data_IF_816949060431
#
_entry.id   IF_816949060431
#
_cell.length_a   1.000
_cell.length_b   1.000
_cell.length_c   1.000
_cell.angle_alpha   90.00
_cell.angle_beta   90.00
_cell.angle_gamma   90.00
#
_symmetry.space_group_name_H-M   'P 1'
#
loop_
_entity.id
_entity.type
_entity.pdbx_description
1 polymer ?
#
# COMPACT_ATOMS: atom_id res chain seq x y z
N UNK A 1 36.88 -27.21 29.66
CA UNK A 1 35.98 -26.38 29.71
C UNK A 1 36.31 -26.58 27.94
N UNK A 2 35.41 -27.63 27.37
CA UNK A 2 34.79 -27.53 26.63
C UNK A 2 34.39 -26.44 25.62
N UNK A 3 34.65 -25.81 24.86
CA UNK A 3 33.68 -25.46 23.77
C UNK A 3 33.44 -25.79 22.65
N UNK A 4 32.43 -26.53 22.50
CA UNK A 4 31.42 -27.35 21.04
C UNK A 4 31.17 -26.01 20.33
N UNK A 5 31.79 -26.03 19.53
CA UNK A 5 31.60 -25.35 18.23
C UNK A 5 30.28 -26.07 17.29
N UNK A 6 29.09 -25.26 18.02
CA UNK A 6 27.79 -25.53 17.45
C UNK A 6 27.88 -25.61 16.08
N UNK A 7 28.05 -26.98 14.98
CA UNK A 7 27.71 -26.66 13.73
C UNK A 7 26.27 -26.76 13.29
N UNK A 8 25.68 -25.57 12.72
CA UNK A 8 24.22 -25.97 12.69
C UNK A 8 23.92 -26.67 11.34
N UNK A 9 23.13 -27.98 12.03
CA UNK A 9 23.02 -29.05 11.20
C UNK A 9 21.61 -28.49 10.33
N UNK A 10 21.02 -28.43 9.16
CA UNK A 10 19.97 -28.36 8.41
C UNK A 10 19.49 -29.96 8.20
N UNK A 11 18.29 -30.00 9.14
CA UNK A 11 17.68 -31.32 8.51
C UNK A 11 16.95 -31.47 7.82
N UNK A 12 16.31 -31.96 6.37
CA UNK A 12 15.09 -31.61 5.93
C UNK A 12 13.58 -32.03 6.52
N UNK A 13 13.20 -31.47 6.72
CA UNK A 13 11.90 -30.94 7.25
C UNK A 13 11.13 -32.24 6.76
N UNK A 14 11.14 -32.69 5.63
CA UNK A 14 9.93 -34.15 4.81
C UNK A 14 10.43 -35.32 6.05
N UNK A 15 11.96 -35.46 5.99
CA UNK A 15 12.57 -36.79 6.63
C UNK A 15 11.88 -37.12 8.12
N UNK A 16 12.11 -35.69 8.80
CA UNK A 16 11.36 -35.65 9.97
C UNK A 16 9.95 -36.04 10.17
N UNK A 17 8.88 -35.31 9.62
CA UNK A 17 7.86 -35.34 9.21
C UNK A 17 6.46 -36.95 8.95
N UNK A 18 7.97 -37.77 8.31
CA UNK A 18 7.23 -38.99 8.32
C UNK A 18 7.58 -39.74 9.23
N UNK A 19 8.56 -39.91 9.93
CA UNK A 19 8.29 -40.49 11.68
C UNK A 19 7.43 -40.30 12.24
N UNK A 20 6.62 -38.96 11.75
CA UNK A 20 5.24 -38.35 12.60
C UNK A 20 4.15 -38.83 11.76
N UNK A 21 4.13 -39.96 11.05
CA UNK A 21 3.14 -40.02 10.48
C UNK A 21 2.41 -41.62 11.30
N UNK A 22 0.90 -41.47 11.22
CA UNK A 22 -0.03 -42.38 11.88
C UNK A 22 0.00 -43.38 11.11
N UNK A 23 0.28 -44.70 11.59
CA UNK A 23 0.26 -45.89 10.76
C UNK A 23 -0.92 -46.43 10.48
N UNK A 24 -2.30 -45.81 11.17
CA UNK A 24 -3.71 -46.13 10.77
C UNK A 24 -4.31 -45.16 9.68
N UNK A 25 -4.11 -44.37 10.00
CA UNK A 25 -4.33 -42.65 9.11
C UNK A 25 -3.71 -42.46 7.75
N UNK A 26 -2.71 -42.97 8.11
CA UNK A 26 -1.57 -42.43 7.28
C UNK A 26 -1.28 -40.66 6.93
N UNK A 27 -2.18 -40.56 7.62
CA UNK A 27 -1.37 -38.73 7.60
C UNK A 27 -0.79 -38.50 8.85
N UNK A 28 -0.64 -36.74 9.20
CA UNK A 28 0.45 -36.20 10.46
C UNK A 28 -0.64 -36.91 11.30
N UNK A 29 0.54 -37.54 12.63
CA UNK A 29 -0.12 -37.68 13.86
C UNK A 29 -0.79 -36.03 14.22
N UNK A 30 -2.14 -36.55 14.74
CA UNK A 30 -2.70 -35.68 15.59
C UNK A 30 -3.29 -35.76 16.88
N UNK A 31 -2.90 -35.32 17.84
CA UNK A 31 -3.58 -35.33 19.09
C UNK A 31 -2.48 -36.85 19.62
N UNK A 32 -1.16 -36.62 19.48
CA UNK A 32 0.00 -38.11 19.82
C UNK A 32 -0.02 -39.17 20.80
N UNK A 33 -0.31 -40.21 20.77
CA UNK A 33 -0.77 -41.20 21.80
C UNK A 33 0.13 -42.12 21.01
N UNK A 34 0.66 -42.37 22.39
CA UNK A 34 1.91 -43.50 22.83
C UNK A 34 1.48 -45.02 23.61
N UNK A 35 1.30 -45.96 22.83
CA UNK A 35 0.92 -47.24 23.83
C UNK A 35 2.46 -47.48 24.76
N UNK A 36 1.92 -48.37 25.53
CA UNK A 36 2.85 -48.78 26.37
C UNK A 36 4.53 -49.57 25.54
N UNK A 37 3.81 -50.02 24.21
CA UNK A 37 5.16 -51.15 23.55
C UNK A 37 5.89 -49.78 22.51
N UNK A 38 5.60 -48.37 22.66
CA UNK A 38 6.22 -47.37 22.01
C UNK A 38 5.88 -46.91 20.73
N UNK A 39 4.69 -47.31 20.19
CA UNK A 39 4.30 -46.97 19.30
C UNK A 39 3.08 -45.89 18.79
N UNK A 40 2.99 -44.88 18.09
CA UNK A 40 2.56 -43.55 17.90
C UNK A 40 1.28 -43.76 17.00
N UNK A 41 0.16 -42.98 17.52
CA UNK A 41 -1.11 -42.92 16.78
C UNK A 41 -1.74 -41.62 16.93
N UNK A 42 -2.60 -41.08 16.17
CA UNK A 42 -3.53 -40.14 16.42
C UNK A 42 -4.46 -40.73 17.64
N UNK A 43 -5.30 -40.05 18.05
CA UNK A 43 -6.04 -40.14 19.44
C UNK A 43 -7.26 -41.08 19.12
N UNK A 44 -7.63 -40.80 18.00
CA UNK A 44 -9.16 -40.88 17.48
C UNK A 44 -8.52 -42.52 16.69
N UNK A 45 -7.49 -42.86 16.11
CA UNK A 45 -7.15 -43.90 15.52
C UNK A 45 -6.87 -44.54 16.52
N UNK A 46 -6.11 -44.39 17.57
CA UNK A 46 -5.85 -45.42 18.19
C UNK A 46 -6.95 -45.98 19.41
N UNK A 47 -7.65 -45.15 19.43
CA UNK A 47 -8.98 -45.43 20.37
C UNK A 47 -10.49 -46.43 19.18
N UNK A 48 -10.24 -46.33 18.10
CA UNK A 48 -10.91 -47.05 17.18
C UNK A 48 -10.37 -48.18 16.83
N UNK A 49 -9.25 -48.52 16.89
CA UNK A 49 -8.46 -49.73 17.17
C UNK A 49 -8.56 -50.53 18.19
N UNK A 50 -8.38 -50.06 19.59
CA UNK A 50 -8.24 -50.73 20.78
C UNK A 50 -9.89 -50.88 21.02
N UNK A 51 -10.92 -50.34 20.91
CA UNK A 51 -12.35 -50.58 20.94
C UNK A 51 -12.91 -51.95 20.35
N UNK A 52 -12.47 -52.26 18.82
CA UNK A 52 -12.41 -53.23 18.11
C UNK A 52 -11.00 -54.54 18.89
N UNK A 53 -10.21 -54.14 19.05
CA UNK A 53 -9.23 -55.20 19.49
C UNK A 53 -8.47 -54.74 20.13
N UNK A 54 -8.14 -55.18 21.84
CA UNK A 54 -7.24 -54.83 22.63
C UNK A 54 -5.53 -55.31 22.07
N UNK A 55 -5.26 -54.64 21.52
CA UNK A 55 -4.03 -54.82 20.62
C UNK A 55 -3.34 -53.53 19.69
N UNK A 56 -1.80 -53.00 20.06
CA UNK A 56 -1.17 -52.24 19.15
C UNK A 56 -1.64 -52.67 17.52
N UNK A 57 -2.38 -51.84 17.41
CA UNK A 57 -2.53 -51.49 15.23
C UNK A 57 -1.02 -52.40 14.58
N UNK A 58 0.09 -51.54 15.10
CA UNK A 58 1.43 -51.82 14.64
C UNK A 58 2.09 -53.36 15.10
N UNK A 59 2.11 -53.24 16.27
CA UNK A 59 2.87 -54.20 16.50
C UNK A 59 2.40 -55.76 17.36
N UNK A 60 0.74 -55.67 17.12
CA UNK A 60 -0.31 -56.69 17.85
C UNK A 60 0.42 -57.02 19.62
N UNK A 61 0.55 -56.11 19.85
CA UNK A 61 1.31 -56.40 21.68
C UNK A 61 -0.26 -55.75 22.52
N UNK A 62 -0.64 -56.57 23.61
CA UNK A 62 -1.66 -56.86 24.25
C UNK A 62 -2.00 -55.02 24.69
N UNK A 63 -2.74 -54.03 24.57
CA UNK A 63 -3.17 -52.70 24.82
C UNK A 63 -3.94 -52.79 25.07
N UNK A 64 -4.69 -51.98 26.33
CA UNK A 64 -5.86 -51.54 26.28
C UNK A 64 -6.06 -49.75 26.70
N UNK A 65 -7.26 -49.31 25.79
CA UNK A 65 -7.53 -47.76 25.90
C UNK A 65 -6.69 -47.08 27.49
N UNK A 66 -6.83 -47.76 28.17
CA UNK A 66 -6.17 -47.23 29.96
C UNK A 66 -4.63 -46.93 29.97
N UNK A 67 -3.87 -47.85 29.12
CA UNK A 67 -2.45 -48.00 28.86
C UNK A 67 -2.07 -47.15 28.14
N UNK A 68 -3.00 -46.12 26.87
CA UNK A 68 -2.00 -45.25 26.06
C UNK A 68 -2.12 -44.06 26.70
N UNK A 69 -1.06 -43.58 26.65
CA UNK A 69 -0.69 -42.04 26.91
C UNK A 69 -0.60 -41.06 25.92
N UNK A 70 -1.23 -39.58 26.46
CA UNK A 70 -1.04 -38.88 25.98
C UNK A 70 0.01 -37.72 25.60
N UNK A 71 0.39 -37.60 24.47
CA UNK A 71 2.18 -37.43 24.66
C UNK A 71 1.74 -36.20 23.97
N UNK A 72 1.94 -34.61 25.11
CA UNK A 72 1.59 -33.77 24.03
C UNK A 72 3.26 -32.84 23.84
N UNK A 73 4.52 -33.60 24.38
CA UNK A 73 5.43 -32.55 24.24
C UNK A 73 5.40 -32.94 22.51
N UNK A 74 5.21 -34.19 21.79
CA UNK A 74 5.29 -34.64 20.17
C UNK A 74 4.20 -33.58 19.68
N UNK A 75 3.17 -33.03 19.42
CA UNK A 75 1.94 -32.07 19.26
C UNK A 75 2.96 -31.35 18.92
N UNK A 76 3.68 -30.85 20.15
CA UNK A 76 4.00 -29.25 20.63
C UNK A 76 5.04 -29.31 19.15
N UNK A 77 6.16 -30.45 18.92
CA UNK A 77 7.20 -30.76 18.15
C UNK A 77 6.55 -30.55 16.79
N UNK A 78 5.57 -31.61 16.50
CA UNK A 78 5.08 -31.29 15.31
C UNK A 78 3.79 -30.49 14.63
N UNK A 79 3.82 -29.15 15.51
CA UNK A 79 2.78 -27.68 15.51
C UNK A 79 4.49 -27.22 15.23
N UNK A 80 5.45 -27.26 16.29
CA UNK A 80 6.39 -26.71 15.46
C UNK A 80 7.20 -26.61 13.94
N UNK A 81 6.97 -27.78 13.77
CA UNK A 81 7.59 -28.27 12.40
C UNK A 81 6.78 -28.21 11.06
N UNK A 82 5.49 -27.88 11.53
CA UNK A 82 4.66 -27.38 10.74
C UNK A 82 4.27 -26.05 10.02
N UNK A 83 4.81 -25.47 11.33
CA UNK A 83 4.38 -23.75 10.93
C UNK A 83 6.16 -23.67 10.76
N UNK A 84 7.15 -23.89 11.05
CA UNK A 84 8.28 -23.73 10.69
C UNK A 84 8.20 -23.68 8.80
N UNK A 85 8.06 -24.94 8.31
CA UNK A 85 7.79 -25.44 6.86
C UNK A 85 6.68 -24.37 6.40
N UNK A 86 5.60 -23.80 7.01
CA UNK A 86 4.66 -23.11 6.48
C UNK A 86 5.26 -21.56 6.23
N UNK A 87 5.95 -20.81 7.31
CA UNK A 87 6.83 -19.89 7.37
C UNK A 87 8.06 -19.94 6.48
N UNK A 88 8.74 -21.25 6.51
CA UNK A 88 9.74 -20.95 5.19
C UNK A 88 8.77 -21.44 3.62
N UNK A 89 7.72 -21.95 3.35
CA UNK A 89 6.87 -21.51 2.71
C UNK A 89 6.48 -20.17 1.86
N UNK A 90 6.47 -19.73 3.05
CA UNK A 90 6.06 -17.92 2.95
C UNK A 90 7.26 -17.11 2.19
N UNK A 91 8.19 -17.62 3.40
CA UNK A 91 9.35 -16.58 2.79
C UNK A 91 9.87 -16.99 1.22
N UNK A 92 9.93 -18.44 0.77
CA UNK A 92 10.32 -18.51 -0.52
C UNK A 92 9.53 -18.32 -1.36
N UNK A 93 8.01 -17.98 -0.92
CA UNK A 93 7.02 -17.30 -2.33
C UNK A 93 7.35 -16.20 -2.34
N UNK A 94 7.72 -15.18 -0.95
CA UNK A 94 8.11 -13.63 -0.51
C UNK A 94 9.20 -13.41 -1.67
N UNK A 95 9.92 -14.35 -1.49
CA UNK A 95 11.43 -13.94 -2.27
C UNK A 95 11.50 -13.94 -4.03
N UNK A 96 10.47 -15.16 -4.02
CA UNK A 96 9.86 -15.20 -5.68
C UNK A 96 9.41 -14.41 -6.46
N UNK A 97 8.25 -13.73 -5.43
CA UNK A 97 7.54 -12.68 -6.09
C UNK A 97 8.50 -11.11 -6.10
N UNK A 98 9.30 -10.72 -4.75
CA UNK A 98 10.57 -10.23 -4.69
C UNK A 98 11.55 -9.87 -5.71
N UNK A 99 11.78 -11.22 -6.43
CA UNK A 99 12.88 -11.64 -7.20
C UNK A 99 11.95 -11.22 -8.59
N UNK A 100 10.87 -11.38 -9.05
CA UNK A 100 10.05 -10.90 -9.92
C UNK A 100 10.27 -9.36 -10.03
N UNK A 101 10.67 -8.54 -9.04
CA UNK A 101 11.13 -7.38 -9.21
C UNK A 101 10.60 -6.59 -10.66
N UNK A 102 9.29 -6.02 -10.80
CA UNK A 102 8.84 -4.83 -11.06
C UNK A 102 9.77 -3.57 -10.16
N UNK A 103 10.21 -2.91 -10.54
CA UNK A 103 11.08 -1.65 -10.29
C UNK A 103 10.30 -1.21 -9.12
N UNK A 104 11.30 -0.78 -7.97
CA UNK A 104 10.41 -0.44 -6.71
C UNK A 104 10.27 0.84 -7.01
N UNK A 105 9.22 1.72 -6.89
CA UNK A 105 9.16 2.80 -6.36
C UNK A 105 7.35 3.03 -6.41
N UNK A 106 6.72 3.80 -4.67
CA UNK A 106 5.28 4.22 -4.62
C UNK A 106 4.99 3.19 -3.64
N UNK A 107 4.67 3.43 -2.28
CA UNK A 107 3.51 3.16 -1.84
C UNK A 107 2.25 2.55 -2.20
N UNK A 108 2.04 1.06 -2.50
CA UNK A 108 1.10 0.40 -3.41
C UNK A 108 0.05 0.70 -2.59
N UNK A 109 -1.29 1.76 -3.41
CA UNK A 109 -2.50 2.14 -3.54
C UNK A 109 -3.29 0.84 -2.88
N UNK A 110 -4.49 1.48 -1.77
CA UNK A 110 -4.98 0.44 -1.66
C UNK A 110 -5.98 -0.81 -2.43
N UNK A 111 -5.75 -0.09 -3.69
CA UNK A 111 -6.40 -1.26 -4.64
C UNK A 111 -5.59 -2.33 -5.04
N UNK A 112 -4.24 -1.51 -5.12
CA UNK A 112 -2.95 -2.11 -5.60
C UNK A 112 -2.71 -3.69 -4.70
N UNK A 113 -2.67 -3.30 -3.04
CA UNK A 113 -2.83 -4.05 -2.30
C UNK A 113 -3.85 -4.97 -2.36
N UNK A 114 -5.12 -4.38 -2.46
CA UNK A 114 -6.11 -5.34 -2.36
C UNK A 114 -6.27 -6.59 -3.71
N UNK A 115 -5.87 -5.91 -4.97
CA UNK A 115 -5.43 -6.69 -6.02
C UNK A 115 -4.62 -7.59 -6.10
N UNK A 116 -3.18 -7.20 -5.13
CA UNK A 116 -1.60 -7.85 -5.17
C UNK A 116 -2.68 -8.98 -4.03
N UNK A 117 -3.04 -8.37 -3.17
CA UNK A 117 -3.33 -9.71 -1.94
C UNK A 117 -3.97 -10.95 -2.24
N UNK A 118 -5.04 -10.46 -3.02
CA UNK A 118 -5.91 -11.51 -3.49
C UNK A 118 -5.53 -12.20 -4.69
N UNK A 119 -4.73 -11.76 -5.24
CA UNK A 119 -4.10 -12.55 -6.77
C UNK A 119 -3.02 -13.65 -5.50
N UNK A 120 -2.22 -12.97 -4.78
CA UNK A 120 -1.15 -13.86 -4.47
C UNK A 120 -1.73 -14.97 -3.17
N UNK A 121 -3.02 -14.44 -2.44
CA UNK A 121 -3.36 -15.24 -1.95
C UNK A 121 -4.50 -16.76 -2.85
N UNK A 122 -4.52 -16.32 -4.23
CA UNK A 122 -4.85 -17.53 -5.02
C UNK A 122 -4.34 -17.86 -5.68
N UNK A 123 -2.97 -17.34 -5.70
CA UNK A 123 -1.52 -18.28 -6.81
C UNK A 123 -1.50 -19.46 -5.78
N UNK A 124 -1.02 -18.66 -4.48
CA UNK A 124 -0.13 -19.20 -3.10
C UNK A 124 -1.32 -20.53 -2.85
N UNK A 125 -2.78 -20.42 -2.71
CA UNK A 125 -3.90 -21.26 -3.15
C UNK A 125 -3.61 -22.54 -4.21
N UNK A 126 -3.26 -21.91 -5.58
CA UNK A 126 -3.04 -22.62 -6.29
C UNK A 126 -2.00 -23.45 -6.13
N UNK A 127 -0.71 -23.17 -6.04
CA UNK A 127 0.31 -23.49 -5.85
C UNK A 127 -0.13 -24.58 -4.86
N UNK A 128 -0.54 -24.29 -3.94
CA UNK A 128 -0.95 -25.57 -2.52
C UNK A 128 -1.66 -26.54 -3.10
N UNK A 129 -2.86 -26.34 -4.11
CA UNK A 129 -3.32 -27.70 -4.33
C UNK A 129 -2.72 -28.04 -5.44
N UNK A 130 -1.96 -27.68 -6.22
CA UNK A 130 -1.07 -28.24 -7.23
C UNK A 130 0.12 -29.01 -6.65
N UNK A 131 0.75 -28.75 -5.64
CA UNK A 131 1.63 -29.72 -4.50
C UNK A 131 0.72 -30.54 -3.90
N UNK A 132 -0.06 -30.59 -3.37
CA UNK A 132 -1.06 -31.37 -2.79
C UNK A 132 -1.20 -32.86 -3.34
N UNK A 133 -1.59 -32.10 -4.67
CA UNK A 133 -2.12 -33.28 -5.93
C UNK A 133 -0.91 -34.11 -6.39
N UNK A 134 0.28 -33.06 -6.52
CA UNK A 134 1.43 -33.82 -7.02
C UNK A 134 1.69 -34.95 -5.41
N UNK A 135 1.90 -34.70 -4.67
CA UNK A 135 2.50 -35.29 -3.49
C UNK A 135 1.37 -36.79 -3.30
N UNK A 136 -0.19 -36.53 -3.55
CA UNK A 136 -1.08 -37.55 -3.65
C UNK A 136 -0.35 -38.68 -4.62
N UNK A 137 -0.17 -37.89 -5.87
CA UNK A 137 -0.28 -38.61 -6.90
C UNK A 137 1.22 -39.56 -6.58
N UNK A 138 2.39 -38.91 -5.99
CA UNK A 138 3.74 -39.66 -5.68
C UNK A 138 3.36 -41.26 -4.79
N UNK A 139 2.66 -40.21 -3.26
CA UNK A 139 2.43 -41.23 -2.77
C UNK A 139 1.15 -42.36 -3.18
N UNK A 140 0.22 -42.53 -4.22
CA UNK A 140 0.03 -43.14 -4.63
C UNK A 140 0.80 -44.11 -5.80
N UNK A 141 1.55 -43.35 -6.53
CA UNK A 141 2.91 -44.32 -7.20
C UNK A 141 3.63 -45.23 -6.16
N UNK A 142 3.84 -44.84 -4.91
CA UNK A 142 4.76 -45.26 -4.69
C UNK A 142 4.39 -46.63 -3.21
N UNK A 143 3.01 -46.51 -3.30
CA UNK A 143 2.07 -47.40 -2.66
C UNK A 143 2.12 -49.12 -3.68
N UNK A 144 2.01 -48.37 -5.29
CA UNK A 144 1.84 -49.26 -6.44
C UNK A 144 3.56 -50.12 -6.45
N UNK A 145 4.46 -49.06 -6.69
CA UNK A 145 5.53 -50.04 -6.51
C UNK A 145 5.81 -51.01 -5.63
N UNK A 146 5.65 -50.40 -4.40
CA UNK A 146 5.90 -51.04 -2.92
C UNK A 146 4.75 -52.81 -3.23
N UNK A 147 3.69 -52.68 -3.48
CA UNK A 147 2.85 -53.89 -3.72
C UNK A 147 3.26 -54.47 -5.31
N UNK A 148 3.83 -54.05 -6.22
CA UNK A 148 4.11 -54.57 -7.61
C UNK A 148 5.28 -53.70 -8.54
N UNK A 149 6.15 -54.73 -9.09
CA UNK A 149 7.46 -54.41 -9.50
C UNK A 149 7.61 -54.73 -11.02
N UNK A 150 7.35 -54.09 -12.04
CA UNK A 150 7.59 -54.62 -13.70
C UNK A 150 7.55 -53.04 -14.37
N UNK A 151 8.11 -53.75 -15.64
CA UNK A 151 7.87 -52.41 -16.57
C UNK A 151 7.22 -51.68 -17.02
N UNK A 152 5.98 -52.56 -16.84
CA UNK A 152 5.10 -51.81 -17.76
C UNK A 152 4.25 -51.10 -16.79
N UNK A 153 4.15 -51.06 -15.27
CA UNK A 153 3.64 -50.32 -14.32
C UNK A 153 4.59 -48.53 -14.43
N UNK A 154 6.27 -48.83 -14.92
CA UNK A 154 6.81 -47.57 -14.95
C UNK A 154 6.20 -46.72 -16.18
N UNK A 155 5.83 -47.66 -17.38
CA UNK A 155 5.52 -47.01 -18.37
C UNK A 155 3.98 -46.45 -18.10
N UNK A 156 3.46 -47.41 -17.40
CA UNK A 156 1.51 -46.45 -17.17
C UNK A 156 1.90 -45.45 -16.24
N UNK A 157 2.81 -44.99 -15.05
CA UNK A 157 2.97 -43.31 -14.09
C UNK A 157 3.53 -42.43 -15.28
N UNK A 158 4.27 -42.82 -16.25
CA UNK A 158 5.04 -41.79 -17.57
C UNK A 158 3.89 -41.24 -17.53
N UNK A 159 2.87 -42.12 -18.80
CA UNK A 159 1.72 -42.35 -19.20
C UNK A 159 1.00 -41.05 -18.37
N UNK A 160 0.47 -41.42 -16.90
CA UNK A 160 -0.24 -40.76 -15.92
C UNK A 160 0.56 -39.47 -15.83
N UNK A 161 1.67 -38.32 -15.98
CA UNK A 161 2.64 -37.99 -15.34
C UNK A 161 2.42 -37.06 -16.95
N UNK A 162 2.41 -37.69 -17.94
CA UNK A 162 2.34 -36.65 -19.35
C UNK A 162 1.08 -36.07 -19.44
N UNK A 163 -0.20 -36.77 -19.18
CA UNK A 163 -1.07 -36.33 -18.99
C UNK A 163 -1.95 -35.90 -18.19
N UNK A 164 -1.22 -35.50 -16.28
CA UNK A 164 -1.16 -34.78 -15.84
C UNK A 164 -0.62 -33.23 -16.37
N UNK A 165 0.43 -33.26 -16.73
CA UNK A 165 1.06 -32.14 -17.27
C UNK A 165 0.09 -30.86 -18.16
N UNK A 166 0.31 -32.23 -19.01
CA UNK A 166 -0.92 -31.60 -20.01
C UNK A 166 -2.20 -30.89 -19.78
N UNK A 167 -3.02 -31.39 -18.66
CA UNK A 167 -4.21 -30.98 -18.09
C UNK A 167 -3.62 -29.62 -17.12
N UNK A 168 -2.69 -29.51 -16.96
CA UNK A 168 -2.13 -28.12 -15.90
C UNK A 168 -1.96 -26.95 -16.75
N UNK A 169 -1.19 -27.55 -18.18
CA UNK A 169 -1.12 -26.25 -19.13
C UNK A 169 -2.58 -25.93 -20.01
N UNK A 170 -3.44 -26.68 -19.96
CA UNK A 170 -4.92 -26.34 -20.12
C UNK A 170 -5.37 -25.32 -19.48
N UNK A 171 -5.34 -25.78 -17.95
CA UNK A 171 -6.39 -24.67 -16.78
C UNK A 171 -5.05 -23.27 -16.90
N UNK A 172 -3.88 -23.60 -17.35
CA UNK A 172 -3.54 -22.26 -16.83
C UNK A 172 -3.79 -21.03 -17.98
N UNK A 173 -4.03 -21.90 -19.12
CA UNK A 173 -4.39 -21.12 -20.69
C UNK A 173 -5.58 -20.61 -20.27
N UNK A 174 -6.47 -21.44 -20.04
CA UNK A 174 -8.04 -21.05 -19.58
C UNK A 174 -8.33 -19.88 -18.28
N UNK A 175 -7.13 -19.75 -17.51
CA UNK A 175 -7.18 -19.05 -16.58
C UNK A 175 -6.47 -17.78 -16.87
N UNK A 176 -5.17 -17.35 -17.86
CA UNK A 176 -4.71 -16.42 -18.80
C UNK A 176 -5.95 -15.37 -19.31
N UNK A 177 -6.67 -16.44 -20.09
CA UNK A 177 -7.75 -15.91 -21.49
C UNK A 177 -9.08 -15.49 -20.20
N UNK A 178 -9.28 -16.06 -19.12
CA UNK A 178 -10.42 -15.59 -18.04
C UNK A 178 -9.71 -14.07 -17.57
N UNK A 179 -8.57 -14.18 -16.61
CA UNK A 179 -7.69 -12.49 -16.11
C UNK A 179 -7.49 -11.75 -17.15
N UNK A 180 -7.53 -11.81 -18.66
CA UNK A 180 -7.26 -11.39 -19.86
C UNK A 180 -8.99 -10.39 -20.09
N UNK A 181 -10.18 -11.38 -19.98
CA UNK A 181 -11.77 -10.94 -20.10
C UNK A 181 -12.52 -10.27 -19.06
N UNK A 182 -11.23 -9.89 -17.81
CA UNK A 182 -11.51 -9.63 -16.11
C UNK A 182 -11.15 -8.28 -15.90
N UNK A 183 -9.73 -8.48 -16.99
CA UNK A 183 -8.96 -6.94 -16.51
C UNK A 183 -9.66 -5.67 -17.20
N UNK A 184 -9.86 -4.64 -16.15
CA UNK A 184 -10.04 -3.52 -16.64
C UNK A 184 -9.37 -2.91 -17.79
N UNK A 185 -9.73 -2.20 -18.94
CA UNK A 185 -9.18 -1.53 -19.73
C UNK A 185 -8.20 -0.72 -19.18
N UNK A 186 -7.10 -0.63 -19.85
CA UNK A 186 -5.90 0.61 -19.00
C UNK A 186 -6.57 1.93 -19.37
N UNK A 187 -7.66 2.25 -19.70
CA UNK A 187 -7.88 3.70 -19.95
C UNK A 187 -8.96 3.85 -18.60
N UNK A 188 -8.92 3.03 -17.47
CA UNK A 188 -9.66 3.53 -16.17
C UNK A 188 -8.13 3.60 -15.28
N UNK A 189 -6.97 3.86 -15.71
CA UNK A 189 -5.75 3.72 -14.63
C UNK A 189 -5.86 5.21 -14.20
N UNK A 190 -5.68 5.70 -13.13
CA UNK A 190 -4.62 7.02 -12.82
C UNK A 190 -3.43 6.72 -13.25
N UNK A 191 -3.28 8.30 -14.06
CA UNK A 191 -2.33 8.73 -15.07
C UNK A 191 -1.46 9.43 -13.73
N UNK A 192 0.12 9.61 -13.53
CA UNK A 192 0.72 10.41 -12.90
C UNK A 192 1.49 11.73 -13.87
N UNK A 193 0.94 12.98 -13.56
CA UNK A 193 0.92 13.90 -14.45
C UNK A 193 2.02 15.00 -13.45
N UNK A 194 2.19 16.14 -14.37
CA UNK A 194 2.76 17.10 -13.55
C UNK A 194 1.69 18.41 -13.63
N UNK A 195 1.16 18.57 -12.54
CA UNK A 195 -0.02 19.73 -12.94
C UNK A 195 0.56 21.16 -12.47
N UNK A 196 0.86 22.34 -12.71
CA UNK A 196 1.85 23.49 -13.58
C UNK A 196 1.04 25.31 -13.62
N UNK A 197 1.33 25.83 -12.58
CA UNK A 197 0.74 26.94 -12.86
C UNK A 197 1.87 28.07 -12.79
N UNK A 198 2.47 28.25 -14.15
CA UNK A 198 3.71 29.38 -14.25
C UNK A 198 3.70 30.48 -13.17
N UNK A 199 2.70 31.03 -13.70
CA UNK A 199 2.36 32.82 -13.08
C UNK A 199 2.13 32.99 -11.01
N UNK A 200 2.19 31.79 -11.05
CA UNK A 200 2.51 31.28 -9.17
C UNK A 200 3.86 30.46 -9.11
N UNK A 201 4.41 29.94 -10.03
CA UNK A 201 5.71 28.84 -9.55
C UNK A 201 4.83 27.80 -9.07
N UNK A 202 4.02 27.22 -9.24
CA UNK A 202 2.96 26.22 -8.93
C UNK A 202 3.49 25.23 -9.58
N UNK A 203 4.11 24.18 -8.85
CA UNK A 203 4.19 22.91 -9.08
C UNK A 203 3.20 21.46 -8.53
N UNK A 204 2.67 20.74 -9.37
CA UNK A 204 2.07 20.15 -8.42
C UNK A 204 2.00 18.41 -9.03
N UNK A 205 2.91 17.29 -8.10
CA UNK A 205 2.92 15.82 -8.76
C UNK A 205 2.03 14.83 -8.42
N UNK A 206 1.05 14.24 -9.21
CA UNK A 206 -0.15 13.53 -9.04
C UNK A 206 -0.88 12.34 -9.86
N UNK A 207 -1.44 12.09 -9.24
CA UNK A 207 -1.96 10.55 -10.09
C UNK A 207 -3.20 11.18 -10.31
N UNK A 208 -3.43 11.19 -11.21
CA UNK A 208 -5.24 11.69 -11.53
C UNK A 208 -5.95 10.74 -12.51
N UNK A 209 -7.22 10.34 -11.96
CA UNK A 209 -7.77 9.41 -13.16
C UNK A 209 -8.25 10.20 -14.06
N UNK A 210 -8.00 9.14 -15.15
CA UNK A 210 -8.51 9.60 -16.83
C UNK A 210 -9.79 10.26 -16.65
N UNK A 211 -11.13 10.02 -15.61
CA UNK A 211 -12.43 10.55 -15.72
C UNK A 211 -12.46 11.99 -15.30
N UNK A 212 -10.89 12.28 -14.93
CA UNK A 212 -11.14 13.80 -14.50
C UNK A 212 -11.31 15.15 -15.50
N UNK A 213 -11.91 16.15 -15.37
CA UNK A 213 -12.03 17.09 -15.75
C UNK A 213 -11.60 17.86 -15.76
N UNK A 214 -11.27 19.56 -16.40
CA UNK A 214 -10.35 21.13 -16.24
C UNK A 214 -11.03 21.27 -15.29
N UNK A 215 -12.40 21.01 -15.05
CA UNK A 215 -13.26 21.63 -13.49
C UNK A 215 -12.54 21.11 -12.25
N UNK A 216 -11.96 19.76 -12.33
CA UNK A 216 -11.49 18.63 -11.06
C UNK A 216 -10.08 19.34 -11.37
N UNK A 217 -9.58 20.09 -12.16
CA UNK A 217 -7.78 19.94 -12.06
C UNK A 217 -8.02 21.27 -11.48
N UNK A 218 -9.01 22.17 -11.88
CA UNK A 218 -9.27 23.72 -11.09
C UNK A 218 -9.48 23.56 -9.33
N UNK A 219 -10.47 22.35 -8.67
CA UNK A 219 -10.44 22.42 -7.78
C UNK A 219 -9.29 21.62 -7.29
N UNK A 220 -9.00 20.73 -8.08
CA UNK A 220 -7.31 20.68 -6.85
C UNK A 220 -6.46 22.12 -6.54
N UNK A 221 -6.27 22.50 -7.60
CA UNK A 221 -5.35 24.19 -7.39
C UNK A 221 -6.06 24.99 -6.55
N UNK A 222 -7.04 24.85 -6.16
CA UNK A 222 -8.34 25.92 -5.08
C UNK A 222 -7.95 24.98 -3.77
N UNK A 223 -8.17 23.76 -3.87
CA UNK A 223 -7.96 23.12 -2.76
C UNK A 223 -6.54 23.31 -2.10
N UNK A 224 -5.76 23.47 -3.06
CA UNK A 224 -4.09 22.93 -2.54
C UNK A 224 -3.74 24.47 -1.89
N UNK A 225 -4.17 25.65 -2.39
CA UNK A 225 -4.30 27.03 -1.53
C UNK A 225 -4.79 27.18 -0.60
N UNK A 226 -6.42 26.42 -0.50
CA UNK A 226 -7.06 26.32 1.35
C UNK A 226 -5.89 26.00 2.00
N UNK A 227 -5.43 24.92 1.47
CA UNK A 227 -4.86 24.00 2.76
C UNK A 227 -3.37 24.28 2.80
N UNK A 228 -3.00 25.70 2.40
CA UNK A 228 -1.51 26.35 2.71
C UNK A 228 -2.47 27.64 3.51
N UNK A 229 -3.35 27.84 3.75
CA UNK A 229 -3.59 29.24 4.57
C UNK A 229 -3.98 30.18 3.83
N UNK A 230 -3.92 30.22 2.03
CA UNK A 230 -3.87 31.43 1.76
C UNK A 230 -5.04 30.88 0.41
N UNK A 231 -6.37 31.36 0.58
CA UNK A 231 -7.36 30.99 -0.58
C UNK A 231 -7.00 31.57 -1.76
N UNK A 232 -7.88 31.10 -2.84
CA UNK A 232 -7.35 31.39 -3.98
C UNK A 232 -9.08 32.98 -3.63
N UNK A 233 -8.54 34.42 -4.24
CA UNK A 233 -9.75 35.10 -4.37
C UNK A 233 -10.26 35.82 -5.60
N UNK A 234 -9.92 35.41 -6.31
CA UNK A 234 -10.31 35.59 -7.81
C UNK A 234 -9.16 34.15 -9.01
N UNK A 235 -10.18 33.88 -9.85
CA UNK A 235 -9.51 32.66 -10.77
C UNK A 235 -9.49 33.20 -11.99
N UNK A 236 -9.08 33.72 -13.06
CA UNK A 236 -9.48 34.53 -14.78
C UNK A 236 -9.90 32.66 -15.01
N UNK A 237 -10.41 32.85 -16.30
CA UNK A 237 -11.07 31.91 -17.63
C UNK A 237 -9.73 31.51 -18.46
N UNK A 238 -9.02 30.98 -17.31
CA UNK A 238 -7.54 29.97 -17.80
C UNK A 238 -7.66 28.54 -19.02
N UNK A 239 -7.08 28.56 -19.45
CA UNK A 239 -7.22 27.12 -20.58
C UNK A 239 -6.49 26.37 -19.66
N UNK A 240 -6.03 24.95 -20.11
CA UNK A 240 -5.33 23.74 -19.28
C UNK A 240 -4.69 22.84 -20.52
N UNK A 241 -3.66 23.40 -20.85
CA UNK A 241 -2.86 22.97 -21.75
C UNK A 241 -1.69 21.70 -21.36
N UNK A 242 -1.63 20.59 -22.28
CA UNK A 242 -1.27 19.44 -22.12
C UNK A 242 0.07 19.79 -23.36
N UNK A 243 1.16 19.00 -22.39
CA UNK A 243 2.94 18.63 -22.43
C UNK A 243 2.50 17.04 -22.70
N UNK A 244 2.74 16.32 -23.50
CA UNK A 244 2.87 14.83 -23.69
C UNK A 244 4.55 14.77 -22.98
N UNK A 245 5.36 13.63 -22.31
CA UNK A 245 6.49 13.41 -21.74
C UNK A 245 7.39 13.11 -23.11
N UNK A 246 7.05 12.35 -24.25
CA UNK A 246 7.57 11.48 -24.93
C UNK A 246 7.14 12.31 -26.38
N UNK A 247 6.51 13.55 -26.94
CA UNK A 247 5.94 14.06 -27.91
C UNK A 247 6.92 15.76 -27.95
N UNK A 248 8.17 15.66 -28.69
CA UNK A 248 8.09 17.03 -28.90
C UNK A 248 7.63 17.76 -30.33
N UNK A 249 6.44 18.54 -29.81
CA UNK A 249 5.80 19.66 -30.22
C UNK A 249 4.09 19.61 -30.46
N UNK A 250 3.35 19.10 -29.53
CA UNK A 250 1.90 18.94 -29.78
C UNK A 250 1.48 19.33 -28.52
N UNK A 251 1.19 20.53 -28.30
CA UNK A 251 0.32 21.40 -27.41
C UNK A 251 -0.78 21.22 -27.65
N UNK A 252 -1.60 20.71 -26.78
CA UNK A 252 -3.02 20.41 -26.35
C UNK A 252 -3.69 20.81 -25.29
N UNK A 253 -5.18 21.84 -26.15
CA UNK A 253 -5.89 22.50 -25.49
C UNK A 253 -6.84 21.68 -24.84
N UNK A 254 -7.32 21.50 -23.58
CA UNK A 254 -7.91 21.01 -23.00
C UNK A 254 -9.29 21.31 -23.11
N UNK A 255 -10.33 20.70 -23.96
CA UNK A 255 -11.73 20.81 -23.35
C UNK A 255 -11.81 20.79 -21.74
N UNK A 256 -13.33 20.83 -21.32
CA UNK A 256 -14.05 20.71 -20.12
C UNK A 256 -14.88 19.28 -20.50
N UNK A 257 -14.49 18.43 -21.30
CA UNK A 257 -14.03 16.87 -20.94
C UNK A 257 -13.40 16.04 -20.44
N UNK A 258 -13.60 14.46 -20.38
CA UNK A 258 -12.76 13.79 -19.12
C UNK A 258 -11.51 13.83 -19.91
N UNK A 259 -10.20 14.40 -19.44
CA UNK A 259 -9.22 14.01 -19.66
C UNK A 259 -8.49 12.90 -20.71
N UNK A 260 -9.11 12.37 -20.04
CA UNK A 260 -8.62 10.16 -20.66
C UNK A 260 -8.49 9.96 -22.35
N UNK A 261 -9.47 11.46 -22.65
CA UNK A 261 -9.58 11.30 -24.11
C UNK A 261 -8.60 11.74 -25.01
N UNK A 262 -7.63 12.40 -24.42
CA UNK A 262 -6.19 12.94 -24.80
C UNK A 262 -5.36 11.96 -24.94
N UNK A 263 -5.33 10.49 -24.57
CA UNK A 263 -4.35 9.19 -24.28
C UNK A 263 -3.21 9.86 -23.58
N UNK A 264 -3.56 10.68 -22.41
CA UNK A 264 -2.37 10.78 -21.89
C UNK A 264 -1.36 9.95 -21.01
N UNK A 265 -0.23 10.03 -21.29
CA UNK A 265 1.15 9.42 -20.97
C UNK A 265 1.27 9.71 -19.42
N UNK A 266 1.66 8.50 -19.18
CA UNK A 266 2.91 9.03 -17.56
C UNK A 266 3.72 9.97 -17.45
N UNK A 267 3.82 10.77 -16.94
CA UNK A 267 5.05 12.22 -16.33
C UNK A 267 4.43 13.08 -17.90
N UNK A 268 3.21 12.70 -18.04
CA UNK A 268 2.67 14.63 -19.06
C UNK A 268 2.78 15.76 -17.74
N UNK A 269 2.52 16.68 -18.44
CA UNK A 269 2.31 18.40 -17.85
C UNK A 269 1.79 18.73 -18.03
N UNK A 270 1.01 19.15 -17.53
CA UNK A 270 -0.68 19.82 -17.80
C UNK A 270 -0.27 21.60 -17.31
N UNK A 271 0.01 22.25 -17.59
CA UNK A 271 -0.27 24.06 -17.22
C UNK A 271 -1.63 24.65 -17.34
N UNK A 272 -1.66 25.45 -16.16
CA UNK A 272 -3.23 26.37 -15.90
C UNK A 272 -2.31 27.50 -16.59
N UNK A 273 -2.58 28.13 -17.50
CA UNK A 273 -2.81 29.28 -18.28
C UNK A 273 -3.71 30.53 -17.71
N UNK A 274 -4.59 30.47 -16.28
CA UNK A 274 -4.86 31.49 -15.76
C UNK A 274 -4.35 32.01 -14.86
N UNK A 275 -4.81 33.52 -14.80
CA UNK A 275 -4.39 33.83 -13.27
C UNK A 275 -4.87 33.55 -12.07
N UNK A 276 -4.16 33.56 -10.88
CA UNK A 276 -5.37 33.35 -10.01
C UNK A 276 -4.40 34.18 -8.81
N UNK A 277 -5.34 34.95 -8.24
CA UNK A 277 -5.24 35.84 -7.32
C UNK A 277 -5.67 35.53 -6.48
N UNK A 278 -4.76 35.21 -5.04
CA UNK A 278 -4.76 34.90 -3.68
C UNK A 278 -5.28 35.73 -3.18
N UNK A 279 -5.65 35.46 -1.51
CA UNK A 279 -6.33 36.80 -1.00
C UNK A 279 -5.08 37.40 -0.26
N UNK A 280 -3.49 36.95 -0.18
CA UNK A 280 -2.63 37.62 -0.21
C UNK A 280 -2.28 38.78 -1.22
N UNK A 281 -2.26 38.50 -2.46
CA UNK A 281 -2.29 39.27 -3.01
C UNK A 281 -3.44 40.84 -3.18
N UNK A 282 -4.22 40.39 -2.30
CA UNK A 282 -5.06 41.48 -2.02
C UNK A 282 -4.72 42.72 -1.95
N UNK A 283 -5.24 44.21 -2.61
CA UNK A 283 -4.14 45.68 -2.17
C UNK A 283 -4.47 45.78 -0.40
N UNK A 284 -3.46 45.83 0.10
CA UNK A 284 -3.49 45.73 1.62
C UNK A 284 -3.90 47.28 1.86
N UNK A 285 -5.03 47.03 2.80
CA UNK A 285 -5.85 47.59 3.20
C UNK A 285 -5.16 48.24 4.53
N UNK A 286 -5.14 49.63 4.96
CA UNK A 286 -4.90 50.18 5.91
C UNK A 286 -5.90 49.46 7.12
N UNK A 287 -5.15 49.41 8.78
CA UNK A 287 -5.95 48.61 9.18
C UNK A 287 -7.12 49.93 9.92
N UNK A 288 -6.82 51.05 10.00
CA UNK A 288 -7.29 52.17 9.87
C UNK A 288 -8.93 52.00 9.42
N UNK A 289 -8.68 51.77 7.54
CA UNK A 289 -10.06 51.23 7.12
C UNK A 289 -10.94 50.23 7.49
N UNK A 290 -10.07 49.68 8.10
CA UNK A 290 -10.98 48.18 8.18
C UNK A 290 -11.29 48.26 9.59
N UNK A 291 -10.98 48.83 10.55
CA UNK A 291 -11.36 49.00 12.40
C UNK A 291 -12.80 49.50 12.06
N UNK A 292 -13.66 48.50 12.81
CA UNK A 292 -15.32 48.94 13.37
C UNK A 292 -15.12 48.99 15.16
N UNK A 293 -15.27 50.08 15.66
CA UNK A 293 -15.75 49.88 17.04
C UNK A 293 -16.33 48.64 17.47
N UNK A 294 -16.04 48.22 18.43
CA UNK A 294 -16.46 47.44 19.03
C UNK A 294 -16.78 45.89 18.95
N UNK A 295 -15.94 45.41 17.68
CA UNK A 295 -15.57 43.90 17.16
C UNK A 295 -14.23 43.19 17.89
N UNK A 296 -13.79 44.25 19.15
CA UNK A 296 -12.37 43.02 19.50
C UNK A 296 -10.92 42.94 18.42
N UNK A 297 -11.29 43.65 17.31
CA UNK A 297 -10.44 43.44 16.25
C UNK A 297 -8.88 43.52 16.78
N UNK A 298 -8.00 42.81 16.55
CA UNK A 298 -6.28 42.84 16.73
C UNK A 298 -5.74 42.98 15.66
N UNK A 299 -4.69 43.96 16.44
CA UNK A 299 -3.77 44.09 14.77
C UNK A 299 -2.18 44.28 15.45
N UNK A 300 -1.16 43.55 14.98
CA UNK A 300 -0.37 43.95 15.14
C UNK A 300 0.60 44.93 14.41
N UNK A 301 1.17 46.03 15.89
CA UNK A 301 2.08 47.17 15.55
C UNK A 301 3.13 46.77 15.70
N UNK A 302 3.97 47.77 14.37
CA UNK A 302 5.33 47.92 14.07
C UNK A 302 5.75 49.30 14.32
N UNK A 303 7.19 49.56 14.67
CA UNK A 303 8.17 50.51 14.76
C UNK A 303 9.32 50.36 13.73
N UNK A 304 9.25 51.35 12.69
CA UNK A 304 10.18 51.61 11.67
C UNK A 304 11.36 52.76 12.17
N UNK A 305 12.32 52.22 12.23
CA UNK A 305 13.31 52.50 12.47
C UNK A 305 14.09 53.58 11.35
N UNK A 306 13.89 53.44 10.27
CA UNK A 306 13.82 54.14 8.87
C UNK A 306 13.59 55.43 8.80
N UNK A 307 12.23 55.71 9.22
CA UNK A 307 11.21 56.87 9.05
C UNK A 307 11.23 57.05 10.56
N UNK A 308 11.81 56.43 11.53
CA UNK A 308 11.60 57.20 12.69
C UNK A 308 9.89 57.39 13.70
N UNK A 309 9.04 56.01 13.33
CA UNK A 309 7.91 56.62 13.74
C UNK A 309 7.39 54.72 13.95
N UNK A 310 6.90 54.73 15.10
CA UNK A 310 5.70 53.63 15.71
C UNK A 310 4.79 53.77 15.63
N UNK A 311 3.87 52.67 16.15
CA UNK A 311 2.82 52.46 15.86
C UNK A 311 2.04 52.38 14.40
N UNK A 312 2.40 51.72 13.51
CA UNK A 312 2.23 51.29 12.24
C UNK A 312 1.61 50.03 12.46
N UNK A 313 0.61 50.13 11.38
CA UNK A 313 -0.12 48.47 11.71
C UNK A 313 0.59 47.92 10.46
N UNK A 314 0.28 46.22 10.58
CA UNK A 314 0.71 45.56 9.86
C UNK A 314 0.86 45.33 8.54
N UNK A 315 -0.39 45.59 7.86
CA UNK A 315 -0.26 46.51 6.30
C UNK A 315 0.51 47.39 5.68
N UNK A 316 0.24 48.36 6.66
CA UNK A 316 1.16 49.78 6.14
C UNK A 316 2.77 49.30 6.38
N UNK A 317 3.20 48.31 7.82
CA UNK A 317 4.69 47.91 7.70
C UNK A 317 4.65 47.01 6.58
N UNK A 318 4.27 46.40 5.48
CA UNK A 318 4.13 44.90 4.88
C UNK A 318 4.35 45.91 3.44
N UNK A 319 3.53 47.16 3.16
CA UNK A 319 3.39 47.81 2.23
C UNK A 319 3.99 49.17 2.24
N UNK A 320 3.50 50.15 3.19
CA UNK A 320 4.36 51.33 2.85
C UNK A 320 5.89 51.87 3.44
N UNK A 321 5.98 50.79 4.21
CA UNK A 321 7.73 50.48 4.76
C UNK A 321 8.41 49.10 4.28
N UNK A 322 7.39 48.92 3.10
CA UNK A 322 8.22 47.74 2.51
C UNK A 322 10.28 48.04 2.10
N UNK A 323 11.03 47.75 3.00
CA UNK A 323 12.69 47.54 2.84
C UNK A 323 13.19 48.41 3.39
N UNK A 324 11.75 49.12 4.83
CA UNK A 324 12.57 49.75 5.94
C UNK A 324 13.03 48.70 7.06
N UNK A 325 13.60 49.01 7.96
CA UNK A 325 13.92 48.38 8.95
C UNK A 325 12.70 48.76 9.82
N UNK A 326 11.79 47.38 10.20
CA UNK A 326 10.86 47.69 11.12
C UNK A 326 11.05 46.34 11.57
N UNK A 327 10.63 46.41 13.10
CA UNK A 327 10.43 45.73 13.92
C UNK A 327 8.83 45.45 14.48
N UNK A 328 8.34 44.65 15.47
CA UNK A 328 6.76 44.30 15.84
C UNK A 328 7.53 44.70 17.48
N UNK A 329 6.74 45.80 17.01
CA UNK A 329 6.55 46.70 18.43
C UNK A 329 5.87 46.55 19.79
N UNK A 330 4.46 45.90 19.29
CA UNK A 330 3.27 45.67 20.16
C UNK A 330 2.35 43.96 19.30
N UNK A 331 3.03 42.83 19.24
CA UNK A 331 1.91 41.74 18.81
C UNK A 331 0.59 41.89 19.55
N UNK A 332 -0.41 41.24 18.74
CA UNK A 332 -2.17 41.24 18.78
C UNK A 332 -2.71 42.14 19.55
N UNK A 333 -2.35 43.60 19.54
CA UNK A 333 -2.99 44.24 20.36
C UNK A 333 -4.38 44.40 19.82
N UNK A 334 -5.29 44.98 20.70
CA UNK A 334 -6.47 44.92 20.26
C UNK A 334 -6.97 46.43 20.87
N UNK A 335 -6.76 47.75 19.36
CA UNK A 335 -7.04 48.93 19.98
C UNK A 335 -8.51 49.34 20.31
N UNK A 336 -8.41 50.86 20.88
CA UNK A 336 -10.12 50.70 21.42
C UNK A 336 -9.86 52.10 19.85
N UNK A 337 -9.69 52.30 19.50
CA UNK A 337 -9.77 53.17 18.08
C UNK A 337 -9.31 52.82 16.91
N UNK A 338 -9.20 53.17 16.06
CA UNK A 338 -8.62 53.16 14.61
C UNK A 338 -7.31 54.32 14.42
N UNK A 339 -6.35 53.26 14.83
CA UNK A 339 -5.20 54.02 14.83
C UNK A 339 -4.00 53.67 13.81
N UNK A 340 -3.04 54.29 13.26
CA UNK A 340 -1.85 53.93 12.48
C UNK A 340 -1.36 55.07 12.53
N UNK A 341 -0.37 55.05 12.65
CA UNK A 341 0.55 56.21 12.69
C UNK A 341 1.26 56.83 11.54
N UNK A 342 1.84 55.72 10.71
CA UNK A 342 2.06 55.95 9.08
C UNK A 342 1.04 56.87 8.29
N UNK A 343 -0.72 56.52 8.68
CA UNK A 343 -1.48 57.49 8.30
C UNK A 343 -1.77 58.68 8.98
N UNK A 344 -1.27 58.94 10.27
CA UNK A 344 -0.96 60.38 11.03
C UNK A 344 0.25 61.50 10.61
N UNK A 345 1.30 60.62 10.17
CA UNK A 345 2.31 61.26 9.64
C UNK A 345 2.46 61.55 8.22
N UNK A 346 1.09 60.97 7.27
CA UNK A 346 1.41 61.63 5.94
C UNK A 346 1.75 60.62 5.10
N UNK A 347 2.27 59.52 5.59
CA UNK A 347 3.54 58.44 5.10
C UNK A 347 2.91 57.22 3.86
N UNK A 348 1.48 57.48 4.75
CA UNK A 348 0.74 56.01 3.88
C UNK A 348 0.63 56.28 2.84
N UNK A 349 0.86 55.07 1.48
CA UNK A 349 0.27 54.62 0.31
C UNK A 349 -0.63 54.37 -0.11
N UNK A 350 -1.20 53.39 1.42
CA UNK A 350 -2.25 52.12 1.40
C UNK A 350 -4.10 53.00 1.62
N UNK A 351 -4.42 52.15 0.73
CA UNK A 351 -6.06 53.31 1.07
C UNK A 351 -6.62 53.47 2.22
N UNK A 352 -7.06 54.27 3.14
CA UNK A 352 -7.31 54.67 4.34
C UNK A 352 -8.71 55.33 4.62
N UNK A 353 -9.40 55.52 5.45
CA UNK A 353 -10.28 56.63 6.21
C UNK A 353 -10.09 57.77 5.81
N UNK A 354 -9.15 58.36 5.59
CA UNK A 354 -8.43 59.99 5.86
C UNK A 354 -7.77 60.15 4.79
N UNK A 355 -8.15 59.93 4.09
CA UNK A 355 -7.75 60.79 2.87
C UNK A 355 -8.72 62.38 2.53
N UNK A 356 -8.99 63.18 2.91
CA UNK A 356 -9.19 64.57 2.81
C UNK A 356 -8.06 65.45 2.81
#
# INVERSE_FOLDING_TARGET
MDRDMDLAIKIPADVILKEFECPVCFGTIKDACVTKCGHLFCKDCIDECLNRRHECPNCKHETTIEEVIRNFSLDTIIKILLQEREKAATEHYESMFNAAKIPEAHTLNPIETVFHTNMKESFVEFEKYFRDLKDRTERSKSKLRAQFSGEELEKNFKELDENLSKSIEMIVESFDKHMKSISLPPELLPVRIFLKAPKKNLTLDMHIPRTHTTKDLLDIIINYYISKGDPVQSLSNGNFVLHMALSDGDIIILDNGPIGKYSIIQGSTIYFDGEIVLKSDAPKECFTKNYVKGQGMKCNYYHCFTCNTNWICEPCSQACHQGHNTSIAIPSHVPTWACCYCVKKGLCRIPNKDKK
#
